data_IF_143826562556
#
_entry.id   IF_143826562556
#
_cell.length_a   1.000
_cell.length_b   1.000
_cell.length_c   1.000
_cell.angle_alpha   90.00
_cell.angle_beta   90.00
_cell.angle_gamma   90.00
#
_symmetry.space_group_name_H-M   'P 1'
#
loop_
_entity.id
_entity.type
_entity.pdbx_description
1 polymer ?
#
# COMPACT_ATOMS: atom_id res chain seq x y z
N UNK A 1 12.73 -7.66 27.40
CA UNK A 1 11.42 -7.41 26.95
C UNK A 1 11.19 -5.83 26.58
N UNK A 2 11.07 -4.98 25.59
CA UNK A 2 10.90 -3.76 25.47
C UNK A 2 9.58 -3.53 26.00
N UNK A 3 9.62 -2.57 27.41
CA UNK A 3 8.36 -1.96 27.66
C UNK A 3 7.81 -0.74 26.32
N UNK A 4 6.37 -1.03 26.15
CA UNK A 4 5.65 -0.20 25.18
C UNK A 4 5.49 1.39 25.63
N UNK A 5 5.54 2.44 24.97
CA UNK A 5 5.51 3.62 25.16
C UNK A 5 3.92 3.94 24.92
N UNK A 6 3.28 4.49 25.98
CA UNK A 6 2.40 4.89 25.87
C UNK A 6 1.84 6.42 25.59
N UNK A 7 2.76 7.41 25.62
CA UNK A 7 2.91 8.67 25.81
C UNK A 7 2.35 9.15 24.73
N UNK A 8 2.75 8.61 22.89
CA UNK A 8 2.36 9.17 21.94
C UNK A 8 0.48 9.49 22.04
N UNK A 9 0.16 7.70 22.65
CA UNK A 9 -1.51 8.22 22.99
C UNK A 9 -2.17 8.53 23.38
N UNK A 10 -1.24 8.85 24.90
CA UNK A 10 -1.84 9.86 25.72
C UNK A 10 -2.23 11.44 25.12
N UNK A 11 -1.35 11.76 24.29
CA UNK A 11 -1.53 12.85 23.55
C UNK A 11 -2.54 13.16 22.63
N UNK A 12 -2.65 12.36 21.67
CA UNK A 12 -3.70 12.12 20.71
C UNK A 12 -4.60 11.89 21.43
N UNK A 13 -5.55 11.43 21.74
CA UNK A 13 -6.85 11.43 22.90
C UNK A 13 -6.65 12.44 23.45
N UNK A 14 -5.63 13.50 24.14
CA UNK A 14 -5.57 15.05 24.89
C UNK A 14 -6.16 15.95 23.50
N UNK A 15 -5.63 15.71 22.86
CA UNK A 15 -6.06 16.56 21.21
C UNK A 15 -7.00 16.42 20.99
N UNK A 16 -7.78 15.30 20.40
CA UNK A 16 -8.96 15.02 19.95
C UNK A 16 -10.13 15.71 21.43
N UNK A 17 -9.57 15.69 22.44
CA UNK A 17 -10.53 15.79 23.15
C UNK A 17 -10.59 17.80 23.63
N UNK A 18 -9.58 18.36 23.45
CA UNK A 18 -9.49 19.64 23.15
C UNK A 18 -10.45 20.12 22.01
N UNK A 19 -10.77 19.56 21.32
CA UNK A 19 -11.33 19.26 19.87
C UNK A 19 -12.80 19.55 20.23
N UNK A 20 -13.59 18.97 21.46
CA UNK A 20 -14.53 18.23 21.89
C UNK A 20 -15.05 17.35 21.15
N UNK A 21 -14.05 16.43 20.98
CA UNK A 21 -14.81 15.04 20.65
C UNK A 21 -14.11 13.95 21.80
N UNK A 22 -15.32 12.95 22.33
CA UNK A 22 -14.68 11.94 23.39
C UNK A 22 -14.72 10.72 22.32
N UNK A 23 -13.42 9.93 22.44
CA UNK A 23 -13.58 8.48 21.87
C UNK A 23 -14.38 7.47 22.55
N UNK A 24 -14.90 7.03 21.90
CA UNK A 24 -15.45 5.94 22.52
C UNK A 24 -14.75 4.41 22.88
N UNK A 25 -14.04 3.82 21.69
CA UNK A 25 -12.52 3.36 21.51
C UNK A 25 -11.19 4.05 20.99
N UNK A 26 -10.67 3.19 21.34
CA UNK A 26 -9.27 3.21 21.38
C UNK A 26 -8.42 1.95 20.01
N UNK A 27 -7.56 2.46 19.01
CA UNK A 27 -7.21 1.30 18.39
C UNK A 27 -5.69 1.48 18.36
N UNK A 28 -4.83 0.64 19.04
CA UNK A 28 -3.51 0.60 19.55
C UNK A 28 -2.53 0.14 18.51
N UNK A 29 -2.40 0.51 17.45
CA UNK A 29 -1.26 -0.54 16.70
C UNK A 29 0.18 -0.39 17.78
N UNK A 30 0.50 -1.66 17.70
CA UNK A 30 1.96 -2.04 17.95
C UNK A 30 2.78 -2.52 17.52
N UNK A 31 4.03 -3.27 17.24
CA UNK A 31 4.82 -4.85 17.07
C UNK A 31 4.56 -5.85 17.69
N UNK A 32 4.42 -5.78 18.61
CA UNK A 32 3.96 -6.98 19.84
C UNK A 32 2.45 -6.84 20.41
N UNK A 33 1.76 -7.85 20.94
CA UNK A 33 0.63 -7.92 21.61
C UNK A 33 0.54 -6.50 22.77
N UNK A 34 0.27 -5.51 23.81
CA UNK A 34 -0.07 -5.20 24.36
C UNK A 34 -0.63 -6.08 25.43
N UNK A 35 0.49 -5.70 26.63
CA UNK A 35 0.04 -5.87 28.04
C UNK A 35 -1.21 -5.85 28.53
N UNK A 36 -1.88 -6.05 29.34
CA UNK A 36 -2.92 -6.23 29.94
C UNK A 36 -2.72 -4.75 31.17
N UNK A 37 -1.53 -4.76 31.87
CA UNK A 37 -1.31 -4.00 32.99
C UNK A 37 -0.78 -1.88 31.59
N UNK A 38 -0.50 -2.60 30.48
CA UNK A 38 -1.12 -1.53 29.48
C UNK A 38 -2.17 -0.72 29.42
N UNK A 39 -2.78 -1.85 28.75
CA UNK A 39 -4.05 -1.92 28.53
C UNK A 39 -4.64 -1.08 29.64
N UNK A 40 -5.46 -1.22 30.95
CA UNK A 40 -5.46 -0.84 31.91
C UNK A 40 -4.71 0.58 32.33
N UNK A 41 -3.51 1.09 32.17
CA UNK A 41 -3.16 2.05 32.17
C UNK A 41 -4.16 3.31 31.36
N UNK A 42 -4.15 2.79 29.79
CA UNK A 42 -4.41 3.32 28.87
C UNK A 42 -6.56 3.64 29.37
N UNK A 43 -6.87 2.70 29.84
CA UNK A 43 -8.28 2.67 30.18
C UNK A 43 -8.30 4.02 31.46
N UNK A 44 -7.54 3.90 31.80
CA UNK A 44 -7.72 5.25 33.31
C UNK A 44 -7.55 6.68 32.69
N UNK A 45 -6.55 6.57 32.01
CA UNK A 45 -5.25 7.84 31.24
C UNK A 45 -6.71 8.58 29.96
N UNK A 46 -6.98 7.39 29.52
CA UNK A 46 -7.81 7.83 28.06
C UNK A 46 -9.55 7.97 28.57
N UNK A 47 -10.03 7.27 29.80
CA UNK A 47 -11.54 7.42 29.88
C UNK A 47 -11.80 6.36 28.94
N UNK A 48 -11.56 5.83 28.20
CA UNK A 48 -12.10 4.31 27.58
C UNK A 48 -12.15 3.27 28.08
N UNK A 49 -13.42 2.43 28.21
CA UNK A 49 -13.19 1.08 28.73
C UNK A 49 -12.33 0.45 28.28
N UNK A 50 -11.49 -0.40 29.02
CA UNK A 50 -10.17 -1.52 28.61
C UNK A 50 -10.74 -2.37 27.56
N UNK A 51 -12.53 -2.95 27.80
CA UNK A 51 -13.17 -3.73 26.85
C UNK A 51 -12.86 -3.01 25.40
N UNK A 52 -13.10 -1.58 25.28
CA UNK A 52 -13.19 -0.49 24.04
C UNK A 52 -11.53 -0.52 23.95
N UNK A 53 -10.73 -0.73 24.05
CA UNK A 53 -9.26 -0.68 23.93
C UNK A 53 -9.15 -1.73 23.03
N UNK A 54 -8.55 -1.82 21.38
CA UNK A 54 -8.19 -2.61 20.63
C UNK A 54 -6.81 -2.79 20.52
N UNK A 55 -6.20 -3.75 20.81
CA UNK A 55 -4.80 -3.77 20.38
C UNK A 55 -4.37 -4.46 18.71
N UNK A 56 -4.10 -3.89 18.06
CA UNK A 56 -3.98 -4.08 16.40
C UNK A 56 -2.32 -4.57 16.36
N UNK A 57 -1.73 -5.52 16.56
CA UNK A 57 -0.60 -5.87 16.98
C UNK A 57 -0.31 -6.43 15.12
N UNK A 58 1.01 -6.05 14.88
CA UNK A 58 1.60 -6.63 13.39
C UNK A 58 1.35 -8.09 13.20
N UNK A 59 0.61 -8.75 12.05
CA UNK A 59 0.09 -9.70 11.62
C UNK A 59 0.78 -10.22 10.57
N UNK A 60 1.05 -11.56 10.08
CA UNK A 60 1.64 -11.86 9.49
C UNK A 60 1.23 -12.08 7.69
N UNK A 61 -0.19 -12.47 7.57
CA UNK A 61 -0.87 -11.38 6.64
C UNK A 61 -2.02 -10.36 7.27
N UNK A 62 -2.79 -9.99 6.14
CA UNK A 62 -3.84 -8.94 6.38
C UNK A 62 -5.31 -9.28 6.89
N UNK A 63 -5.28 -10.56 6.08
CA UNK A 63 -6.31 -11.69 6.45
C UNK A 63 -6.84 -11.84 8.03
N UNK A 64 -5.39 -11.86 8.92
CA UNK A 64 -5.72 -12.00 10.21
C UNK A 64 -6.54 -10.67 10.92
N UNK A 65 -6.24 -9.70 10.34
CA UNK A 65 -6.83 -8.64 11.14
C UNK A 65 -7.96 -8.83 11.53
N UNK A 66 -9.18 -9.23 10.79
CA UNK A 66 -10.71 -9.38 11.19
C UNK A 66 -10.56 -10.61 12.44
N UNK A 67 -9.72 -11.46 12.56
CA UNK A 67 -9.54 -12.87 13.53
C UNK A 67 -9.09 -12.10 14.82
N UNK A 68 -8.21 -11.19 14.45
CA UNK A 68 -7.50 -10.56 15.94
C UNK A 68 -8.33 -9.90 16.32
N UNK A 69 -9.32 -9.17 16.06
CA UNK A 69 -10.40 -8.48 16.15
C UNK A 69 -11.49 -8.88 17.12
N UNK A 70 -11.70 -9.90 16.30
CA UNK A 70 -13.26 -11.22 16.99
C UNK A 70 -11.88 -11.65 18.40
N UNK A 71 -11.35 -11.72 18.16
CA UNK A 71 -10.44 -12.35 19.10
C UNK A 71 -10.55 -11.99 20.59
N UNK A 72 -10.83 -10.37 20.27
CA UNK A 72 -10.79 -8.91 21.35
C UNK A 72 -12.49 -8.94 21.52
N UNK A 73 -13.28 -9.41 20.89
CA UNK A 73 -14.73 -8.94 21.10
C UNK A 73 -15.17 -7.90 20.66
N UNK A 74 -14.51 -7.22 19.64
CA UNK A 74 -14.45 -6.04 19.14
C UNK A 74 -16.21 -5.81 18.58
N UNK A 75 -16.12 -6.50 17.76
CA UNK A 75 -17.60 -6.88 17.38
C UNK A 75 -18.65 -6.40 18.17
N UNK A 76 -18.35 -7.17 19.78
CA UNK A 76 -19.73 -7.12 20.68
C UNK A 76 -19.07 -5.75 21.57
N UNK A 77 -18.22 -5.43 21.21
CA UNK A 77 -17.89 -3.87 21.79
C UNK A 77 -18.88 -2.97 21.37
N UNK A 78 -18.70 -2.85 19.55
CA UNK A 78 -19.14 -1.99 18.70
C UNK A 78 -20.82 -2.08 18.88
N UNK A 79 -21.18 -3.34 18.37
CA UNK A 79 -22.61 -3.55 19.15
C UNK A 79 -23.18 -2.99 20.03
N UNK A 80 -22.40 -3.18 21.56
CA UNK A 80 -22.74 -2.63 22.49
C UNK A 80 -23.11 -1.24 22.36
N UNK A 81 -21.91 -0.07 22.17
CA UNK A 81 -21.81 1.56 22.26
C UNK A 81 -23.01 1.58 20.85
N UNK A 82 -23.05 1.37 20.10
CA UNK A 82 -24.59 1.18 18.89
C UNK A 82 -25.63 0.64 19.61
N UNK A 83 -25.80 0.03 20.83
CA UNK A 83 -26.98 -0.37 21.35
C UNK A 83 -27.93 -1.52 20.32
N UNK A 84 -27.09 -2.26 19.61
CA UNK A 84 -27.45 -2.95 18.84
C UNK A 84 -27.18 -4.38 19.07
N UNK A 85 -27.07 -4.93 20.03
CA UNK A 85 -27.08 -6.38 20.39
C UNK A 85 -27.94 -7.76 20.31
N UNK A 86 -29.27 -6.64 20.36
CA UNK A 86 -30.07 -8.04 20.52
C UNK A 86 -30.68 -7.93 18.82
N UNK A 87 -30.54 -7.67 17.61
CA UNK A 87 -30.20 -7.35 16.51
C UNK A 87 -29.52 -8.12 15.75
N UNK A 88 -27.96 -7.62 16.03
CA UNK A 88 -26.76 -8.85 15.12
C UNK A 88 -26.02 -10.26 16.04
N UNK A 89 -26.27 -10.89 14.80
CA UNK A 89 -25.82 -12.30 15.18
C UNK A 89 -24.14 -12.27 15.31
N UNK A 90 -23.26 -13.03 15.59
CA UNK A 90 -21.54 -13.29 15.89
C UNK A 90 -21.18 -13.03 14.39
N UNK A 91 -20.29 -12.32 13.78
CA UNK A 91 -19.79 -12.43 12.50
C UNK A 91 -19.03 -13.52 12.25
N UNK A 92 -20.21 -13.98 11.35
CA UNK A 92 -19.15 -15.72 10.19
C UNK A 92 -17.80 -15.51 10.15
N UNK A 93 -17.11 -15.70 10.19
CA UNK A 93 -15.43 -15.43 9.94
C UNK A 93 -14.93 -16.89 9.27
N UNK A 94 -15.62 -17.42 9.13
CA UNK A 94 -14.97 -18.64 8.41
C UNK A 94 -14.25 -18.85 6.71
N UNK A 95 -14.78 -17.65 5.98
CA UNK A 95 -14.16 -17.40 4.92
C UNK A 95 -12.86 -16.84 5.51
N UNK A 96 -12.32 -15.77 5.94
CA UNK A 96 -11.59 -15.02 6.73
C UNK A 96 -10.60 -16.18 7.40
N UNK A 97 -10.73 -16.93 8.36
CA UNK A 97 -10.05 -17.91 8.55
C UNK A 97 -9.42 -18.82 7.58
N UNK A 98 -10.32 -19.55 6.88
CA UNK A 98 -9.31 -20.61 5.46
C UNK A 98 -8.51 -19.36 4.85
N UNK A 99 -8.82 -18.26 4.44
CA UNK A 99 -7.99 -17.51 3.64
C UNK A 99 -6.71 -17.11 4.53
N UNK A 100 -6.76 -16.69 5.62
CA UNK A 100 -5.78 -16.57 6.74
C UNK A 100 -4.77 -17.98 6.58
N UNK A 101 -5.53 -19.35 6.73
CA UNK A 101 -4.91 -20.32 6.48
C UNK A 101 -4.33 -20.82 5.54
N UNK A 102 -4.82 -20.68 4.28
CA UNK A 102 -3.91 -21.04 3.15
C UNK A 102 -2.80 -20.22 2.72
N UNK A 103 -2.60 -19.08 2.89
CA UNK A 103 -1.67 -17.66 3.00
C UNK A 103 -0.54 -18.16 4.03
N UNK A 104 -0.85 -18.40 5.01
CA UNK A 104 0.02 -18.41 5.72
C UNK A 104 0.99 -20.43 4.83
N UNK A 105 0.50 -20.96 4.71
CA UNK A 105 0.57 -22.02 4.52
C UNK A 105 0.98 -22.49 2.72
N UNK A 106 1.23 -21.08 2.22
CA UNK A 106 2.13 -21.34 0.36
C UNK A 106 3.49 -21.71 0.58
N UNK A 107 3.25 -22.58 0.06
CA UNK A 107 4.74 -23.32 -0.52
C UNK A 107 5.77 -22.73 -1.61
N UNK A 108 4.79 -22.99 -2.69
CA UNK A 108 5.62 -23.10 -4.22
C UNK A 108 5.38 -21.40 -4.70
N UNK A 109 6.75 -21.24 -5.73
CA UNK A 109 6.97 -19.67 -5.72
C UNK A 109 7.46 -19.69 -7.14
N UNK A 110 7.03 -18.35 -7.94
CA UNK A 110 6.39 -18.14 -9.54
C UNK A 110 7.00 -16.49 -9.18
N UNK A 111 7.41 -16.14 -10.61
CA UNK A 111 7.96 -14.49 -10.43
C UNK A 111 7.34 -13.98 -12.00
N UNK A 112 6.60 -12.87 -11.31
CA UNK A 112 5.38 -11.90 -11.99
C UNK A 112 6.75 -10.96 -12.36
N UNK A 113 7.11 -10.75 -13.60
CA UNK A 113 7.63 -9.78 -13.84
C UNK A 113 6.06 -8.65 -14.40
N UNK A 114 6.94 -6.94 -13.28
CA UNK A 114 5.97 -5.92 -13.48
C UNK A 114 6.36 -5.43 -14.36
N UNK A 115 5.91 -4.50 -15.35
CA UNK A 115 6.27 -3.62 -16.31
C UNK A 115 5.96 -2.56 -16.54
N UNK A 116 5.89 -1.11 -15.71
CA UNK A 116 5.29 -0.16 -15.18
C UNK A 116 6.60 0.95 -15.29
N UNK A 117 5.97 2.36 -14.91
CA UNK A 117 6.51 3.80 -14.90
C UNK A 117 7.26 3.94 -13.42
N UNK A 118 6.56 4.02 -12.15
CA UNK A 118 7.26 3.90 -11.26
C UNK A 118 7.73 2.46 -10.24
N UNK A 119 7.98 1.67 -10.62
CA UNK A 119 8.24 0.23 -10.11
C UNK A 119 9.00 0.82 -8.96
N UNK A 120 9.82 1.48 -8.67
CA UNK A 120 10.00 1.70 -7.33
C UNK A 120 9.13 2.43 -6.57
N UNK A 121 8.49 2.60 -6.34
CA UNK A 121 6.53 3.29 -5.79
C UNK A 121 6.27 2.05 -5.40
N UNK A 122 6.13 1.34 -4.47
CA UNK A 122 5.72 0.30 -3.97
C UNK A 122 4.00 0.11 -3.95
N UNK A 123 3.63 2.02 -3.68
CA UNK A 123 1.95 2.14 -3.77
C UNK A 123 1.42 2.37 -4.96
N UNK A 124 2.19 2.69 -6.13
CA UNK A 124 1.71 2.81 -7.36
C UNK A 124 0.57 1.55 -8.10
N UNK A 125 1.40 0.14 -7.51
CA UNK A 125 1.26 -0.49 -7.84
C UNK A 125 0.45 -1.99 -6.92
N UNK A 126 -0.09 -1.18 -5.75
CA UNK A 126 -0.49 -1.57 -4.45
C UNK A 126 -1.49 -2.73 -4.87
N UNK A 127 -2.58 -1.95 -5.48
CA UNK A 127 -3.88 -2.60 -6.30
C UNK A 127 -3.82 -4.06 -7.08
N UNK A 128 -2.69 -4.00 -8.08
CA UNK A 128 -2.21 -4.51 -9.15
C UNK A 128 -1.86 -6.11 -8.17
N UNK A 129 -1.08 -5.74 -7.41
CA UNK A 129 -0.52 -6.81 -6.58
C UNK A 129 -1.23 -7.72 -5.86
N UNK A 130 -2.53 -6.09 -4.92
CA UNK A 130 -2.96 -7.36 -4.64
C UNK A 130 -4.15 -8.39 -5.20
N UNK A 131 -4.35 -8.09 -6.43
CA UNK A 131 -5.57 -8.39 -7.42
C UNK A 131 -4.69 -9.63 -7.76
N UNK A 132 -3.00 -10.04 -8.05
CA UNK A 132 -2.54 -10.98 -8.08
C UNK A 132 -2.57 -11.87 -7.28
N UNK A 133 -2.26 -11.34 -5.83
CA UNK A 133 -2.30 -12.65 -4.89
C UNK A 133 -3.68 -13.08 -4.51
N UNK A 134 -4.60 -12.25 -4.64
CA UNK A 134 -5.93 -12.66 -4.46
C UNK A 134 -6.42 -14.27 -5.80
N UNK A 135 -5.81 -13.90 -6.70
CA UNK A 135 -6.29 -14.57 -7.61
C UNK A 135 -5.15 -16.00 -7.53
N UNK A 136 -3.92 -15.64 -7.01
CA UNK A 136 -3.06 -16.92 -6.44
C UNK A 136 -3.43 -17.72 -5.52
N UNK A 137 -4.19 -17.64 -4.45
CA UNK A 137 -4.78 -18.25 -3.26
C UNK A 137 -6.44 -18.83 -3.84
N UNK A 138 -6.79 -18.09 -4.88
CA UNK A 138 -8.74 -18.70 -5.38
C UNK A 138 -8.17 -19.74 -6.25
N UNK A 139 -6.61 -19.87 -7.14
CA UNK A 139 -6.32 -21.25 -7.90
C UNK A 139 -5.76 -22.36 -6.73
N UNK A 140 -4.98 -22.04 -6.09
CA UNK A 140 -4.52 -23.01 -4.83
C UNK A 140 -3.37 -23.85 -5.19
N UNK A 141 -2.59 -24.33 -4.23
CA UNK A 141 -0.89 -24.52 -4.28
C UNK A 141 0.31 -24.92 -4.68
N UNK A 142 -0.26 -23.95 -5.86
CA UNK A 142 0.95 -23.37 -6.26
C UNK A 142 1.51 -22.24 -7.28
N UNK A 143 1.49 -21.16 -6.04
CA UNK A 143 1.61 -19.74 -6.93
C UNK A 143 1.40 -18.74 -5.94
N UNK A 144 2.30 -17.42 -5.31
CA UNK A 144 3.54 -16.62 -4.29
C UNK A 144 3.16 -15.95 -4.28
N UNK A 145 4.03 -15.37 -3.63
CA UNK A 145 4.40 -14.20 -3.11
C UNK A 145 4.74 -13.60 -4.52
N UNK A 146 4.02 -12.29 -5.16
CA UNK A 146 4.61 -11.93 -5.97
C UNK A 146 5.64 -10.74 -6.00
N UNK A 147 6.88 -11.17 -6.50
CA UNK A 147 8.39 -10.51 -6.42
C UNK A 147 8.54 -9.82 -7.55
N UNK A 148 7.72 -8.41 -7.81
CA UNK A 148 7.60 -7.24 -8.74
C UNK A 148 9.17 -6.68 -8.21
N UNK A 149 10.28 -7.35 -9.46
CA UNK A 149 11.24 -6.90 -9.91
C UNK A 149 11.03 -5.59 -10.93
N UNK A 150 11.23 -4.78 -10.63
CA UNK A 150 11.53 -3.42 -12.10
C UNK A 150 13.47 -3.68 -12.71
N UNK A 151 12.97 -4.56 -13.75
CA UNK A 151 13.93 -4.02 -14.22
C UNK A 151 13.37 -2.40 -14.94
N UNK A 152 14.49 -1.66 -14.05
CA UNK A 152 14.40 0.12 -15.36
C UNK A 152 15.10 -0.47 -16.81
N UNK A 153 14.65 -0.66 -18.27
CA UNK A 153 15.41 -0.47 -19.01
C UNK A 153 17.01 -0.23 -19.14
N UNK A 154 17.53 -1.00 -19.42
CA UNK A 154 19.18 -0.63 -19.18
C UNK A 154 19.39 0.70 -19.47
N UNK A 155 19.47 2.01 -19.14
CA UNK A 155 19.61 2.98 -18.71
C UNK A 155 20.56 3.50 -19.43
N UNK A 156 20.13 3.81 -21.16
CA UNK A 156 20.71 4.57 -22.03
C UNK A 156 22.33 4.36 -21.60
N UNK A 157 23.12 4.04 -22.33
CA UNK A 157 24.65 3.98 -21.75
C UNK A 157 24.51 5.84 -21.45
N UNK A 158 25.10 6.40 -20.55
CA UNK A 158 24.97 8.04 -20.11
C UNK A 158 25.83 8.20 -20.84
N UNK A 159 25.68 8.90 -22.48
CA UNK A 159 26.23 9.68 -23.50
C UNK A 159 27.27 10.70 -22.49
N UNK A 160 28.77 10.51 -23.14
CA UNK A 160 29.17 11.49 -22.50
C UNK A 160 29.17 12.36 -23.00
N UNK A 161 29.28 13.73 -22.45
CA UNK A 161 29.64 15.10 -22.67
C UNK A 161 30.18 15.53 -23.78
N UNK A 162 31.08 14.45 -24.77
CA UNK A 162 31.14 14.89 -26.22
C UNK A 162 30.39 14.22 -27.14
N UNK A 163 29.79 12.99 -26.22
CA UNK A 163 28.55 12.10 -27.42
C UNK A 163 27.25 13.04 -27.14
N UNK A 164 27.04 13.68 -26.46
CA UNK A 164 26.03 14.46 -26.27
C UNK A 164 26.29 15.43 -27.77
N UNK A 165 27.44 16.22 -27.10
CA UNK A 165 28.02 17.61 -28.27
C UNK A 165 27.61 17.09 -29.88
N UNK A 166 28.23 16.09 -30.35
CA UNK A 166 28.47 15.26 -31.65
C UNK A 166 27.00 14.96 -32.46
N UNK A 167 26.20 14.31 -31.35
CA UNK A 167 24.60 13.97 -31.61
C UNK A 167 23.95 15.01 -31.65
N UNK A 168 23.53 16.10 -31.12
CA UNK A 168 23.25 17.81 -31.27
C UNK A 168 23.76 18.20 -32.34
N UNK A 169 24.96 18.02 -32.95
CA UNK A 169 25.53 18.49 -34.20
C UNK A 169 24.76 18.18 -35.71
N UNK A 170 25.01 16.85 -35.39
CA UNK A 170 24.48 15.37 -36.19
C UNK A 170 22.86 16.41 -36.61
N UNK A 171 22.20 16.47 -35.31
CA UNK A 171 20.46 16.83 -36.00
C UNK A 171 20.50 18.10 -36.14
N UNK A 172 21.81 18.84 -35.62
CA UNK A 172 21.30 20.85 -36.81
C UNK A 172 22.09 20.53 -37.92
N UNK A 173 22.96 19.66 -38.41
CA UNK A 173 23.22 19.59 -39.96
C UNK A 173 21.80 19.00 -40.26
N UNK A 174 21.09 17.93 -40.23
CA UNK A 174 19.87 17.29 -40.20
C UNK A 174 19.30 18.45 -40.63
N UNK A 175 18.69 19.03 -39.74
CA UNK A 175 17.98 20.13 -39.91
C UNK A 175 18.11 20.75 -40.95
N UNK A 176 19.28 21.79 -41.08
CA UNK A 176 19.53 22.90 -42.00
C UNK A 176 19.55 22.24 -43.32
N UNK A 177 19.98 20.62 -43.59
CA UNK A 177 19.56 20.40 -44.75
C UNK A 177 17.89 20.16 -45.48
N UNK A 178 17.17 19.70 -44.10
CA UNK A 178 15.80 19.48 -44.27
C UNK A 178 15.37 20.57 -45.09
N UNK A 179 15.94 22.12 -44.48
CA UNK A 179 15.16 23.36 -44.65
C UNK A 179 15.64 23.68 -45.82
N UNK A 180 16.62 23.45 -46.35
CA UNK A 180 17.66 23.98 -47.59
C UNK A 180 16.58 22.85 -48.68
N UNK A 181 16.20 21.86 -48.51
CA UNK A 181 15.54 21.11 -49.38
C UNK A 181 14.36 21.79 -49.29
N UNK A 182 13.55 21.53 -48.05
CA UNK A 182 11.97 22.56 -48.28
C UNK A 182 11.97 24.10 -49.06
N UNK A 183 13.05 24.87 -49.04
CA UNK A 183 13.27 26.21 -49.71
C UNK A 183 13.53 25.88 -51.17
N UNK A 184 14.07 25.03 -51.70
CA UNK A 184 14.90 24.40 -53.21
C UNK A 184 12.94 24.41 -53.54
N UNK A 185 12.02 23.09 -52.81
CA UNK A 185 11.34 23.06 -53.41
C UNK A 185 9.90 23.51 -53.69
N UNK A 186 10.09 24.58 -52.38
CA UNK A 186 9.20 25.92 -52.66
C UNK A 186 9.42 26.91 -53.23
N UNK A 187 10.54 27.01 -53.97
CA UNK A 187 10.77 27.80 -55.43
C UNK A 187 10.50 27.34 -56.61
N UNK A 188 10.80 25.79 -56.77
CA UNK A 188 10.47 25.23 -57.66
C UNK A 188 9.02 25.12 -57.86
N UNK A 189 8.05 25.08 -56.61
CA UNK A 189 6.88 25.21 -57.18
C UNK A 189 6.14 26.21 -57.52
N UNK A 190 6.73 27.70 -57.19
CA UNK A 190 7.05 28.92 -57.68
C UNK A 190 6.75 29.37 -58.62
N UNK A 191 8.08 28.49 -59.32
CA UNK A 191 8.28 29.05 -60.97
C UNK A 191 7.44 28.04 -61.85
N UNK A 192 6.86 26.95 -61.42
CA UNK A 192 5.78 26.08 -62.11
C UNK A 192 4.29 26.95 -62.05
N UNK A 193 4.03 27.94 -61.35
CA UNK A 193 3.21 28.82 -61.40
C UNK A 193 2.85 30.04 -61.73
N UNK A 194 4.03 30.74 -62.50
CA UNK A 194 4.45 31.89 -63.49
C UNK A 194 4.29 31.74 -64.90
#
# INVERSE_FOLDING_TARGET
>A
MKKLKTKPTHHSVRELRALGLTPHFLACRSAQPLLENTKQKLSQFCHVPAANILNIHDVPNICHVPLLLRNQNAHEAILKQLALLRVARPPNLQEWTNRAETFDNLTNSVKIAMVGKYVGLTDSYFSVVKALLHACIAYIDQMPLVSAKSKSEPSKPSLTSEERKSKAQELKERASKKKEEEEKRMEREREKNV
#
